data_IF_712801519862
#
_entry.id   IF_712801519862
#
_cell.length_a   1.000
_cell.length_b   1.000
_cell.length_c   1.000
_cell.angle_alpha   90.00
_cell.angle_beta   90.00
_cell.angle_gamma   90.00
#
_symmetry.space_group_name_H-M   'P 1'
#
loop_
_entity.id
_entity.type
_entity.pdbx_description
1 polymer ?
#
# COMPACT_ATOMS: atom_id res chain seq x y z
N UNK A 1 -20.76 54.44 15.20
CA UNK A 1 -20.94 53.58 13.87
C UNK A 1 -20.00 52.55 13.43
N UNK A 2 -18.32 52.92 13.75
CA UNK A 2 -17.01 52.50 13.62
C UNK A 2 -16.97 51.65 14.54
N UNK A 3 -17.42 51.87 16.06
CA UNK A 3 -17.33 50.26 16.66
C UNK A 3 -18.11 48.88 16.26
N UNK A 4 -19.12 49.40 15.82
CA UNK A 4 -20.52 48.28 15.32
C UNK A 4 -19.68 47.43 13.81
N UNK A 5 -18.73 48.25 13.60
CA UNK A 5 -18.19 47.66 11.86
C UNK A 5 -17.11 46.95 12.31
N UNK A 6 -16.72 47.49 13.32
CA UNK A 6 -15.08 46.80 13.82
C UNK A 6 -15.79 45.05 14.57
N UNK A 7 -16.86 45.24 15.28
CA UNK A 7 -17.16 44.08 15.44
C UNK A 7 -17.94 42.87 15.03
N UNK A 8 -18.12 43.51 13.52
CA UNK A 8 -18.83 42.50 12.19
C UNK A 8 -17.65 42.09 11.68
N UNK A 9 -16.57 42.59 11.65
CA UNK A 9 -15.14 42.26 10.56
C UNK A 9 -14.34 41.50 11.41
N UNK A 10 -14.46 41.60 13.17
CA UNK A 10 -13.83 40.71 13.46
C UNK A 10 -14.74 39.02 13.55
N UNK A 11 -15.93 39.04 13.77
CA UNK A 11 -16.48 38.01 13.87
C UNK A 11 -16.36 37.14 12.63
N UNK A 12 -16.42 38.06 11.43
CA UNK A 12 -16.49 37.46 10.02
C UNK A 12 -14.78 36.58 9.94
N UNK A 13 -14.82 37.46 10.05
CA UNK A 13 -12.93 36.94 10.48
C UNK A 13 -12.37 35.83 10.61
N UNK A 14 -13.17 36.16 12.12
CA UNK A 14 -13.03 34.42 12.62
C UNK A 14 -13.83 33.38 12.40
N UNK A 15 -15.11 33.65 12.06
CA UNK A 15 -15.84 32.57 11.22
C UNK A 15 -14.94 31.92 9.70
N UNK A 16 -14.95 33.27 9.26
CA UNK A 16 -13.37 32.49 7.64
C UNK A 16 -12.38 31.69 8.39
N UNK A 17 -11.44 31.72 9.46
CA UNK A 17 -10.41 31.31 10.08
C UNK A 17 -10.73 30.07 10.45
N UNK A 18 -11.84 29.80 11.41
CA UNK A 18 -12.87 28.51 11.53
C UNK A 18 -13.23 27.58 10.16
N UNK A 19 -13.68 28.50 9.30
CA UNK A 19 -14.29 27.36 8.24
C UNK A 19 -12.81 26.97 7.65
N UNK A 20 -11.96 27.66 7.28
CA UNK A 20 -10.66 27.69 6.58
C UNK A 20 -9.48 26.60 7.52
N UNK A 21 -9.75 26.82 8.89
CA UNK A 21 -9.08 25.45 9.65
C UNK A 21 -9.85 24.19 9.44
N UNK A 22 -10.92 24.09 9.49
CA UNK A 22 -11.99 23.14 9.03
C UNK A 22 -11.58 22.47 8.05
N UNK A 23 -11.36 23.26 6.93
CA UNK A 23 -11.22 22.58 5.25
C UNK A 23 -9.98 22.21 5.18
N UNK A 24 -9.16 21.92 6.02
CA UNK A 24 -7.33 21.45 5.67
C UNK A 24 -6.99 20.46 7.44
N UNK A 25 -7.63 20.46 7.89
CA UNK A 25 -7.62 19.06 8.97
C UNK A 25 -8.12 18.16 8.32
N UNK A 26 -7.13 17.24 7.78
CA UNK A 26 -6.84 15.90 7.07
C UNK A 26 -6.82 15.15 8.47
N UNK A 27 -7.91 14.51 9.38
CA UNK A 27 -7.36 13.95 10.20
C UNK A 27 -7.78 12.46 9.86
N UNK A 28 -5.79 12.29 10.18
CA UNK A 28 -5.27 11.63 10.27
C UNK A 28 -5.76 10.47 10.75
N UNK A 29 -6.66 9.32 9.76
CA UNK A 29 -7.33 8.34 10.82
C UNK A 29 -6.61 7.38 11.15
N UNK A 30 -5.68 6.87 12.26
CA UNK A 30 -4.98 6.11 13.33
C UNK A 30 -5.46 4.82 12.05
N UNK A 31 -4.75 4.64 11.11
CA UNK A 31 -5.09 3.15 10.37
C UNK A 31 -4.30 1.91 11.01
N UNK A 32 -5.70 1.33 11.56
CA UNK A 32 -5.46 0.23 12.71
C UNK A 32 -5.69 -1.02 11.74
N UNK A 33 -4.37 -1.52 12.00
CA UNK A 33 -4.14 -2.93 11.52
C UNK A 33 -3.00 -3.73 12.37
N UNK A 34 -3.28 -4.83 12.86
CA UNK A 34 -2.16 -5.70 13.51
C UNK A 34 -1.06 -6.20 12.39
N UNK A 35 0.10 -6.26 12.40
CA UNK A 35 1.43 -6.57 11.50
C UNK A 35 1.95 -8.14 12.56
N UNK A 36 1.67 -9.49 11.66
CA UNK A 36 2.17 -10.40 12.25
C UNK A 36 3.54 -10.11 12.62
N UNK A 37 4.33 -10.89 13.19
CA UNK A 37 5.79 -11.50 13.54
C UNK A 37 6.39 -11.97 11.93
N UNK A 38 7.25 -11.18 11.35
CA UNK A 38 8.18 -11.82 10.15
C UNK A 38 9.43 -11.98 10.46
N UNK A 39 9.76 -13.32 9.92
CA UNK A 39 11.26 -13.64 10.20
C UNK A 39 11.78 -12.25 9.81
N UNK A 40 13.20 -11.58 10.25
CA UNK A 40 14.24 -10.66 10.11
C UNK A 40 14.98 -11.03 8.94
N UNK A 41 15.47 -12.03 8.04
CA UNK A 41 16.40 -12.11 7.49
C UNK A 41 16.01 -12.90 6.07
N UNK A 42 14.66 -12.60 5.44
CA UNK A 42 14.05 -12.69 4.61
C UNK A 42 14.54 -11.70 2.92
N UNK A 43 15.37 -12.99 1.67
CA UNK A 43 15.39 -12.55 0.59
C UNK A 43 14.38 -11.96 -0.15
N UNK A 44 13.33 -12.39 0.19
CA UNK A 44 12.51 -11.43 -0.96
C UNK A 44 11.38 -11.67 0.24
N UNK A 45 10.34 -10.99 0.76
CA UNK A 45 9.02 -10.78 0.88
C UNK A 45 8.32 -10.18 0.09
N UNK A 46 6.66 -10.95 -0.20
CA UNK A 46 5.82 -10.74 -1.17
C UNK A 46 4.48 -10.63 -0.89
N UNK A 47 3.63 -9.67 -1.37
CA UNK A 47 2.58 -9.05 -0.35
C UNK A 47 1.45 -9.60 -1.78
N UNK A 48 0.37 -9.62 -1.49
CA UNK A 48 -1.02 -9.86 -2.23
C UNK A 48 -2.32 -8.57 -1.85
N UNK A 49 -2.15 -7.55 -2.72
CA UNK A 49 -3.43 -6.97 -2.79
C UNK A 49 -4.28 -7.23 -2.67
N UNK A 50 -5.43 -7.66 -2.25
CA UNK A 50 -6.95 -7.95 -2.34
C UNK A 50 -7.86 -7.30 -1.98
N UNK A 51 -9.09 -7.87 -2.39
CA UNK A 51 -10.75 -7.31 -1.80
C UNK A 51 -11.54 -8.35 -1.37
N UNK A 52 -12.26 -8.15 -0.28
CA UNK A 52 -12.99 -9.23 0.47
C UNK A 52 -14.09 -9.09 -1.08
N UNK A 53 -13.93 -8.74 -1.89
CA UNK A 53 -15.24 -9.15 -3.03
C UNK A 53 -14.59 -9.87 -3.67
N UNK A 54 -13.56 -9.69 -3.69
CA UNK A 54 -12.77 -10.50 -5.31
C UNK A 54 -12.14 -12.01 -4.87
N UNK A 55 -12.35 -11.93 -3.42
CA UNK A 55 -11.74 -13.41 -2.81
C UNK A 55 -12.02 -14.73 -3.31
N UNK A 56 -13.35 -14.98 -4.07
CA UNK A 56 -13.53 -16.34 -5.00
C UNK A 56 -13.20 -15.76 -6.58
N UNK A 57 -13.60 -15.22 -6.59
CA UNK A 57 -13.23 -14.54 -8.05
C UNK A 57 -11.76 -14.07 -8.60
N UNK A 58 -10.80 -14.03 -7.60
CA UNK A 58 -9.65 -13.58 -8.40
C UNK A 58 -8.92 -14.37 -7.47
N UNK A 59 -8.87 -13.67 -6.22
CA UNK A 59 -7.49 -13.82 -5.16
C UNK A 59 -7.88 -16.37 -4.92
N UNK A 60 -8.42 -16.82 -4.64
CA UNK A 60 -8.92 -18.14 -4.60
C UNK A 60 -8.09 -18.63 -5.54
N UNK A 61 -7.39 -18.35 -6.95
CA UNK A 61 -6.98 -18.96 -8.43
C UNK A 61 -5.39 -19.07 -7.60
N UNK A 62 -5.12 -17.60 -7.52
CA UNK A 62 -3.30 -17.35 -6.72
C UNK A 62 -3.65 -18.48 -5.04
N UNK A 63 -4.16 -18.23 -4.57
CA UNK A 63 -4.14 -19.42 -3.26
C UNK A 63 -4.30 -20.76 -3.65
N UNK A 64 -5.05 -21.76 -4.67
CA UNK A 64 -5.08 -22.82 -4.93
C UNK A 64 -3.82 -23.52 -6.02
N UNK A 65 -3.11 -22.29 -6.34
CA UNK A 65 -1.91 -22.75 -7.32
C UNK A 65 -0.23 -22.12 -7.47
N UNK A 66 -0.13 -20.69 -7.14
CA UNK A 66 1.85 -20.70 -6.97
C UNK A 66 1.69 -19.93 -5.37
N UNK A 67 0.64 -19.78 -4.82
CA UNK A 67 0.99 -19.64 -3.01
C UNK A 67 1.42 -20.26 -2.42
N UNK A 68 1.12 -22.05 -2.82
CA UNK A 68 1.33 -23.01 -1.83
C UNK A 68 2.48 -22.99 -1.80
N UNK A 69 3.49 -22.97 -2.85
CA UNK A 69 4.78 -23.27 -3.13
C UNK A 69 5.73 -21.65 -2.25
N UNK A 70 5.00 -20.70 -1.94
CA UNK A 70 5.73 -19.56 -1.42
C UNK A 70 4.80 -19.12 -0.01
N UNK A 71 3.82 -19.67 0.53
CA UNK A 71 3.27 -19.16 1.53
C UNK A 71 3.94 -18.50 2.57
N UNK A 72 4.96 -18.66 2.66
CA UNK A 72 6.12 -18.80 4.15
C UNK A 72 6.10 -17.26 3.62
N UNK A 73 6.44 -16.58 2.79
CA UNK A 73 7.00 -15.00 2.31
C UNK A 73 5.65 -14.56 1.45
N UNK A 74 4.47 -14.68 1.39
CA UNK A 74 3.37 -14.08 1.19
C UNK A 74 2.59 -13.68 2.06
N UNK A 75 2.39 -12.39 1.68
CA UNK A 75 1.38 -12.12 2.99
C UNK A 75 -0.17 -11.30 2.27
N UNK A 76 -1.39 -11.72 2.65
CA UNK A 76 -2.45 -10.89 2.09
C UNK A 76 -2.81 -10.01 2.55
N UNK A 77 -2.89 -8.49 2.04
CA UNK A 77 -3.30 -7.37 2.46
C UNK A 77 -4.99 -7.34 2.12
N UNK A 78 -5.79 -7.00 3.18
CA UNK A 78 -7.34 -6.85 2.41
C UNK A 78 -8.28 -5.78 3.00
N UNK A 79 -8.96 -4.98 2.77
CA UNK A 79 -10.41 -4.28 3.28
C UNK A 79 -10.99 -5.49 4.14
N UNK A 80 -11.70 -4.71 5.13
CA UNK A 80 -12.75 -5.00 6.41
C UNK A 80 -13.27 -5.77 5.56
N UNK A 81 -13.01 -7.64 5.90
CA UNK A 81 -13.27 -8.56 5.52
C UNK A 81 -15.51 -8.50 6.20
N UNK A 82 -15.95 -9.32 5.53
CA UNK A 82 -17.49 -9.52 6.11
C UNK A 82 -17.28 -11.04 6.80
N UNK A 83 -17.52 -10.59 8.49
CA UNK A 83 -17.03 -11.78 9.60
C UNK A 83 -17.51 -13.11 8.65
N UNK A 84 -18.01 -14.15 7.68
CA UNK A 84 -17.99 -15.42 7.21
C UNK A 84 -16.82 -15.30 6.69
N UNK A 85 -16.41 -14.78 5.56
CA UNK A 85 -15.26 -14.40 4.72
C UNK A 85 -14.32 -14.85 5.15
N UNK A 86 -14.06 -13.41 6.50
CA UNK A 86 -13.13 -13.24 7.10
C UNK A 86 -12.49 -14.54 8.27
N UNK A 87 -13.19 -15.33 8.77
CA UNK A 87 -13.59 -16.78 9.46
C UNK A 87 -12.67 -17.90 8.41
N UNK A 88 -13.31 -17.85 7.11
CA UNK A 88 -12.93 -18.56 6.00
C UNK A 88 -10.96 -18.54 6.01
N UNK A 89 -10.89 -17.42 5.47
CA UNK A 89 -9.75 -16.58 4.78
C UNK A 89 -8.40 -16.35 5.88
N UNK A 90 -9.13 -16.46 7.24
CA UNK A 90 -8.09 -16.70 8.39
C UNK A 90 -7.70 -18.09 8.69
N UNK A 91 -8.68 -18.96 8.52
CA UNK A 91 -8.50 -20.14 9.04
C UNK A 91 -7.55 -20.74 7.80
N UNK A 92 -7.34 -20.13 6.20
CA UNK A 92 -6.45 -20.42 5.21
C UNK A 92 -5.24 -19.86 5.55
N UNK A 93 -5.29 -18.55 5.31
CA UNK A 93 -3.93 -17.98 5.71
C UNK A 93 -3.04 -17.44 7.11
N UNK A 94 -4.16 -17.79 7.98
CA UNK A 94 -3.41 -17.51 9.71
C UNK A 94 -3.11 -16.26 9.36
N UNK A 95 -1.48 -16.08 10.27
CA UNK A 95 -1.36 -14.48 10.13
C UNK A 95 -0.71 -13.99 9.19
N UNK A 96 -0.48 -14.85 7.58
CA UNK A 96 -0.67 -14.26 6.80
C UNK A 96 -1.17 -13.65 5.86
N UNK A 97 -2.74 -13.43 6.98
CA UNK A 97 -3.89 -12.39 6.73
C UNK A 97 -3.73 -10.79 7.03
N UNK A 98 -3.23 -9.79 6.56
CA UNK A 98 -3.16 -9.14 7.22
C UNK A 98 -4.92 -7.66 6.51
N UNK A 99 -5.36 -8.17 7.39
CA UNK A 99 -6.61 -6.80 7.57
C UNK A 99 -6.80 -5.57 7.69
N UNK A 100 -7.50 -5.09 6.46
CA UNK A 100 -7.23 -3.44 6.94
C UNK A 100 -8.54 -2.65 6.92
N UNK A 101 -8.87 -1.70 7.74
CA UNK A 101 -10.14 -0.70 7.69
C UNK A 101 -10.00 0.57 6.49
N UNK A 102 -9.46 0.28 5.40
CA UNK A 102 -9.12 0.89 4.13
C UNK A 102 -10.67 0.91 3.08
N UNK A 103 -11.30 0.20 3.65
CA UNK A 103 -12.75 0.01 2.74
C UNK A 103 -12.33 -1.01 1.29
N UNK A 104 -13.75 -1.22 0.78
CA UNK A 104 -13.41 -2.19 0.12
C UNK A 104 -13.26 -1.82 -1.26
N UNK A 105 -13.42 -0.47 -1.88
CA UNK A 105 -13.51 0.14 -3.14
C UNK A 105 -12.00 0.17 -3.78
N UNK A 106 -11.88 0.01 -4.86
CA UNK A 106 -10.57 0.72 -5.43
C UNK A 106 -10.39 2.40 -5.32
N UNK A 107 -10.89 2.82 -4.76
CA UNK A 107 -10.70 4.21 -4.76
C UNK A 107 -9.07 4.74 -4.15
N UNK A 108 -8.65 5.63 -5.04
CA UNK A 108 -7.24 6.68 -4.41
C UNK A 108 -6.83 6.39 -3.45
N UNK A 109 -8.04 6.33 -1.64
CA UNK A 109 -7.48 6.53 -0.51
C UNK A 109 -7.49 5.37 0.03
N UNK A 110 -8.49 4.47 -0.74
CA UNK A 110 -8.43 2.71 -0.08
C UNK A 110 -7.10 2.46 -0.69
N UNK A 111 -6.65 2.48 -2.24
CA UNK A 111 -5.63 1.73 -2.50
C UNK A 111 -4.34 2.22 -1.96
N UNK A 112 -4.21 3.96 -1.20
CA UNK A 112 -3.31 4.15 -0.65
C UNK A 112 -3.22 3.81 0.79
N UNK A 113 -3.99 3.56 1.42
CA UNK A 113 -4.31 3.15 2.74
C UNK A 113 -3.47 1.70 2.39
N UNK A 114 -4.19 0.92 1.76
CA UNK A 114 -3.24 -0.58 1.47
C UNK A 114 -2.52 -0.30 1.19
N UNK A 115 -1.66 0.32 0.40
CA UNK A 115 -0.34 0.51 0.06
C UNK A 115 0.65 0.79 1.67
N UNK A 116 0.03 1.82 2.14
CA UNK A 116 0.34 1.78 3.97
C UNK A 116 0.70 0.45 4.68
N UNK A 117 -0.44 -0.10 4.49
CA UNK A 117 0.28 -1.57 5.10
C UNK A 117 1.19 -2.32 5.15
N UNK A 118 1.43 -2.55 3.42
CA UNK A 118 2.48 -3.19 2.50
C UNK A 118 3.78 -2.65 2.98
N UNK A 119 3.76 -1.07 2.94
CA UNK A 119 4.89 -0.70 3.36
C UNK A 119 5.63 -1.00 4.93
N UNK A 120 4.54 -1.11 5.65
CA UNK A 120 4.49 -0.98 7.28
C UNK A 120 5.44 -2.44 7.43
N UNK A 121 4.66 -3.12 6.45
CA UNK A 121 4.99 -5.06 6.73
C UNK A 121 6.27 -4.52 5.90
N UNK A 122 6.77 -4.01 4.69
CA UNK A 122 7.59 -4.55 4.30
C UNK A 122 9.31 -3.69 4.83
N UNK A 123 8.85 -2.75 5.74
CA UNK A 123 9.61 -1.98 6.74
C UNK A 123 9.90 -2.75 7.97
N UNK A 124 9.49 -3.34 8.52
CA UNK A 124 9.36 -4.40 9.61
C UNK A 124 10.12 -5.68 9.51
N UNK A 125 9.65 -6.14 8.14
CA UNK A 125 10.61 -7.13 7.54
C UNK A 125 11.94 -7.23 7.36
N UNK A 126 12.52 -5.87 6.81
CA UNK A 126 13.69 -6.00 6.21
C UNK A 126 14.22 -6.53 5.39
N UNK A 127 13.49 -7.34 4.81
CA UNK A 127 13.69 -8.27 3.15
C UNK A 127 14.37 -7.36 2.49
N UNK A 128 15.76 -8.34 1.93
CA UNK A 128 16.25 -7.49 0.51
C UNK A 128 15.48 -7.02 -0.30
N UNK A 129 14.34 -7.65 -0.87
CA UNK A 129 13.53 -7.34 -1.16
C UNK A 129 12.15 -7.25 -0.72
N UNK A 130 11.11 -6.60 -1.47
CA UNK A 130 9.51 -6.58 -1.00
C UNK A 130 9.04 -5.97 -2.26
N UNK A 131 8.04 -7.55 -2.56
CA UNK A 131 7.54 -7.17 -4.13
C UNK A 131 5.99 -7.42 -3.74
N UNK A 132 5.17 -6.18 -4.46
CA UNK A 132 3.96 -6.41 -4.34
C UNK A 132 2.63 -6.92 -5.47
N UNK A 133 2.50 -8.01 -5.59
CA UNK A 133 1.21 -8.21 -6.35
C UNK A 133 -0.63 -8.02 -6.43
N UNK A 134 -1.01 -7.87 -7.79
CA UNK A 134 -2.42 -7.81 -7.34
C UNK A 134 -2.84 -9.20 -7.19
N UNK A 135 -4.21 -9.37 -6.85
CA UNK A 135 -5.18 -10.37 -6.13
C UNK A 135 -5.72 -11.25 -8.16
N UNK A 136 -5.11 -10.54 -9.09
CA UNK A 136 -5.42 -11.61 -10.55
C UNK A 136 -3.72 -12.19 -11.03
N UNK A 137 -2.89 -11.74 -10.44
CA UNK A 137 -1.17 -12.38 -10.88
C UNK A 137 -1.03 -13.52 -10.51
N UNK A 138 -0.15 -14.29 -11.70
CA UNK A 138 0.63 -14.89 -11.06
C UNK A 138 1.79 -15.22 -11.58
N UNK A 139 2.60 -15.31 -10.34
CA UNK A 139 4.02 -15.48 -9.79
C UNK A 139 5.00 -16.71 -10.40
N UNK A 140 5.62 -16.57 -10.96
CA UNK A 140 6.83 -17.60 -10.78
C UNK A 140 8.09 -17.48 -10.05
N UNK A 141 7.79 -17.93 -9.21
CA UNK A 141 8.92 -17.42 -7.78
C UNK A 141 10.31 -17.78 -8.30
N UNK A 142 10.90 -19.53 -8.97
CA UNK A 142 12.10 -19.34 -9.39
C UNK A 142 12.78 -18.53 -10.46
N UNK A 143 11.97 -17.59 -11.35
CA UNK A 143 12.36 -16.31 -12.20
C UNK A 143 12.40 -15.33 -11.54
N UNK A 144 11.32 -14.77 -10.91
CA UNK A 144 11.71 -13.95 -9.97
C UNK A 144 12.41 -13.60 -9.48
N UNK A 145 13.18 -14.83 -8.32
CA UNK A 145 14.15 -14.31 -7.78
C UNK A 145 16.04 -14.40 -8.66
N UNK A 146 15.81 -15.23 -9.37
CA UNK A 146 16.75 -14.65 -10.62
C UNK A 146 16.75 -13.96 -11.63
N UNK A 147 15.77 -13.07 -12.05
CA UNK A 147 15.74 -11.65 -11.93
C UNK A 147 16.43 -10.54 -11.05
N UNK A 148 15.70 -10.83 -9.65
CA UNK A 148 15.93 -10.08 -8.83
C UNK A 148 17.55 -10.12 -8.29
N UNK A 149 18.23 -11.06 -8.84
CA UNK A 149 19.58 -11.17 -8.15
C UNK A 149 20.26 -10.77 -9.31
N UNK A 150 20.18 -9.93 -10.76
CA UNK A 150 21.07 -9.47 -11.48
C UNK A 150 21.27 -7.86 -10.84
N UNK A 151 20.06 -7.49 -9.96
CA UNK A 151 19.97 -6.59 -9.72
C UNK A 151 20.98 -5.95 -8.43
N UNK A 152 21.73 -4.89 -7.66
CA UNK A 152 21.80 -4.37 -6.54
C UNK A 152 20.60 -4.63 -5.59
N UNK A 153 20.67 -4.84 -4.76
CA UNK A 153 19.52 -5.06 -3.49
C UNK A 153 20.07 -3.87 -2.75
N UNK A 154 21.24 -3.34 -2.44
CA UNK A 154 21.49 -2.45 -1.64
C UNK A 154 21.77 -0.83 -1.81
N UNK A 155 21.38 -0.71 -3.23
CA UNK A 155 20.77 0.45 -3.97
C UNK A 155 19.50 1.07 -3.87
N UNK A 156 18.76 2.00 -3.22
CA UNK A 156 17.17 2.46 -3.53
C UNK A 156 16.93 2.16 -5.12
N UNK A 157 16.03 1.33 -4.88
CA UNK A 157 15.38 0.69 -6.63
C UNK A 157 13.85 0.18 -6.37
N UNK A 158 13.05 0.53 -7.62
CA UNK A 158 12.44 -0.03 -7.91
C UNK A 158 12.23 -0.72 -9.05
N UNK A 159 11.50 -2.12 -9.10
CA UNK A 159 11.55 -3.09 -10.28
C UNK A 159 10.24 -3.28 -10.62
N UNK A 160 9.63 -3.31 -11.74
CA UNK A 160 8.68 -3.31 -12.33
C UNK A 160 8.10 -2.79 -13.75
N UNK A 161 7.23 -3.26 -14.10
CA UNK A 161 6.56 -2.79 -15.47
C UNK A 161 6.07 -1.40 -15.72
N UNK A 162 6.52 -0.09 -16.60
CA UNK A 162 6.24 1.10 -17.13
C UNK A 162 5.58 0.85 -18.09
N UNK A 163 4.01 1.11 -17.65
CA UNK A 163 2.90 1.26 -18.79
C UNK A 163 2.18 2.30 -18.72
N UNK A 164 2.29 3.33 -17.88
CA UNK A 164 2.02 4.92 -17.84
C UNK A 164 2.84 5.73 -18.46
N UNK A 165 2.62 6.74 -19.33
CA UNK A 165 3.15 7.91 -19.88
C UNK A 165 3.64 9.15 -18.39
N UNK A 166 5.05 9.37 -18.88
CA UNK A 166 5.81 9.54 -17.75
C UNK A 166 4.93 11.20 -17.08
N UNK A 167 4.85 11.33 -15.55
CA UNK A 167 4.01 12.09 -15.10
C UNK A 167 4.74 13.28 -14.77
N UNK A 168 4.61 14.85 -15.21
CA UNK A 168 5.49 15.80 -15.42
C UNK A 168 5.21 16.74 -14.03
N UNK A 169 6.16 16.87 -12.96
CA UNK A 169 6.01 17.19 -11.67
C UNK A 169 6.97 18.57 -11.87
N UNK A 170 6.17 19.76 -11.06
CA UNK A 170 7.49 20.44 -10.55
C UNK A 170 7.89 20.15 -9.27
N UNK A 171 8.81 19.96 -9.22
CA UNK A 171 9.74 20.38 -7.49
C UNK A 171 10.43 21.39 -7.19
N UNK A 172 10.24 22.13 -6.19
CA UNK A 172 11.29 23.41 -6.18
C UNK A 172 11.53 24.88 -7.55
N UNK A 173 10.44 24.52 -7.80
CA UNK A 173 10.79 25.71 -9.47
C UNK A 173 11.54 24.47 -10.71
N UNK A 174 11.67 23.36 -10.20
CA UNK A 174 12.25 22.55 -11.44
C UNK A 174 11.03 21.19 -12.10
N UNK A 175 11.01 21.58 -13.81
CA UNK A 175 10.12 20.41 -13.87
C UNK A 175 10.86 18.81 -14.22
N UNK A 176 10.03 17.96 -13.94
CA UNK A 176 10.61 16.78 -13.56
C UNK A 176 9.48 15.73 -13.94
N UNK A 177 10.06 15.04 -14.82
CA UNK A 177 9.39 14.09 -15.45
C UNK A 177 9.14 12.31 -14.66
N UNK A 178 8.31 12.21 -13.21
CA UNK A 178 7.92 11.03 -13.09
C UNK A 178 8.17 10.10 -13.35
N UNK A 179 8.42 9.26 -13.67
CA UNK A 179 7.95 7.57 -14.27
C UNK A 179 8.01 6.56 -12.86
N UNK A 180 6.91 5.89 -12.70
CA UNK A 180 6.81 4.92 -11.73
C UNK A 180 6.07 3.13 -12.41
N UNK A 181 6.43 2.24 -11.78
CA UNK A 181 5.78 1.07 -12.44
C UNK A 181 4.19 1.04 -11.98
N UNK A 182 3.59 0.82 -13.22
CA UNK A 182 2.13 1.12 -13.26
C UNK A 182 1.52 -0.51 -13.28
N UNK A 183 2.48 -1.54 -13.55
CA UNK A 183 1.31 -2.73 -13.77
C UNK A 183 1.62 -3.36 -12.28
N UNK A 184 0.79 -4.08 -12.16
CA UNK A 184 0.27 -5.53 -11.56
C UNK A 184 0.79 -5.65 -10.75
N UNK A 185 2.48 -5.49 -10.63
CA UNK A 185 3.64 -6.40 -9.64
C UNK A 185 4.75 -5.39 -10.00
N UNK A 186 5.05 -4.90 -8.73
CA UNK A 186 6.25 -4.28 -8.55
C UNK A 186 7.17 -4.86 -7.44
N UNK A 187 8.55 -4.88 -7.42
CA UNK A 187 9.16 -4.86 -6.42
C UNK A 187 10.49 -3.51 -5.54
N UNK A 188 10.81 -3.54 -4.78
CA UNK A 188 10.98 -2.39 -4.14
C UNK A 188 12.49 -2.91 -3.23
N UNK A 189 13.72 -2.39 -3.28
CA UNK A 189 14.86 -2.90 -2.24
C UNK A 189 14.81 -2.44 -1.17
N UNK A 190 14.96 -3.07 0.12
CA UNK A 190 14.82 -2.47 1.29
C UNK A 190 15.60 -0.95 1.71
N UNK A 191 16.73 -0.67 0.94
CA UNK A 191 16.75 0.70 1.03
C UNK A 191 16.09 1.93 0.70
N UNK A 192 15.32 1.65 -0.43
CA UNK A 192 14.33 2.27 -1.27
C UNK A 192 13.04 2.64 0.19
N UNK A 193 12.58 1.04 0.34
CA UNK A 193 11.52 1.07 1.44
C UNK A 193 11.33 2.04 2.79
N UNK A 194 12.96 1.97 3.21
CA UNK A 194 13.21 2.76 4.00
C UNK A 194 13.40 4.34 4.32
N UNK A 195 13.35 4.61 2.78
CA UNK A 195 13.26 5.90 2.61
C UNK A 195 12.05 6.74 2.16
N UNK A 196 10.69 5.94 2.13
CA UNK A 196 9.51 5.85 2.00
C UNK A 196 8.75 6.30 2.75
#
# INVERSE_FOLDING_TARGET
MLRQALVLWTLVFVIILFVWKGKHDVKLQKIAYSLPEVDSNLDILMTIRATSQNYESRLRYSLETWWKSVSNVVYVISDDVIPEQSLKMRSLLGDHLIETSCGPNYSNPSLACKCQAELDLFYKAEARWSCRMDDDSYVNLPVLKRTLARYNADVPMVIGRITAKPLPLTFRGKKHDIVFPTGNALCMSFPLVKCL
#
